data_IF_666903133697
#
_entry.id   IF_666903133697
#
_cell.length_a   1.000
_cell.length_b   1.000
_cell.length_c   1.000
_cell.angle_alpha   90.00
_cell.angle_beta   90.00
_cell.angle_gamma   90.00
#
_symmetry.space_group_name_H-M   'P 1'
#
loop_
_entity.id
_entity.type
_entity.pdbx_description
1 polymer ?
#
# COMPACT_ATOMS: atom_id res chain seq x y z
N UNK A 1 -19.37 12.32 19.82
CA UNK A 1 -17.54 12.01 19.67
C UNK A 1 -17.52 10.16 19.92
N UNK A 2 -17.66 9.66 18.77
CA UNK A 2 -17.46 8.12 18.88
C UNK A 2 -15.94 7.59 18.91
N UNK A 3 -16.42 7.46 20.01
CA UNK A 3 -15.08 6.37 20.88
C UNK A 3 -15.24 4.85 20.25
N UNK A 4 -16.29 4.73 19.58
CA UNK A 4 -15.95 3.44 18.39
C UNK A 4 -15.68 3.38 17.28
N UNK A 5 -15.63 5.13 17.06
CA UNK A 5 -15.02 5.00 15.69
C UNK A 5 -13.43 4.88 15.57
N UNK A 6 -13.17 5.90 16.88
CA UNK A 6 -11.37 5.77 17.21
C UNK A 6 -10.90 4.15 17.96
N UNK A 7 -11.58 3.61 18.24
CA UNK A 7 -11.05 2.11 18.94
C UNK A 7 -11.35 1.65 17.46
N UNK A 8 -12.08 1.42 16.67
CA UNK A 8 -12.08 0.87 15.06
C UNK A 8 -10.98 1.02 14.20
N UNK A 9 -10.67 2.23 14.58
CA UNK A 9 -9.31 2.87 13.69
C UNK A 9 -7.85 2.66 14.58
N UNK A 10 -8.23 2.50 15.67
CA UNK A 10 -7.00 1.47 16.08
C UNK A 10 -7.11 0.02 16.20
N UNK A 11 -7.90 -0.70 16.10
CA UNK A 11 -7.78 -1.68 15.62
C UNK A 11 -7.48 -2.52 14.59
N UNK A 12 -7.72 -1.56 13.38
CA UNK A 12 -7.49 -1.75 12.49
C UNK A 12 -6.38 -1.55 11.67
N UNK A 13 -5.61 -0.81 12.71
CA UNK A 13 -4.46 0.01 12.60
C UNK A 13 -3.12 -1.23 13.46
N UNK A 14 -3.30 -1.81 14.44
CA UNK A 14 -2.65 -2.90 15.12
C UNK A 14 -2.51 -4.21 14.58
N UNK A 15 -3.65 -4.72 14.06
CA UNK A 15 -3.68 -6.06 14.12
C UNK A 15 -2.67 -6.81 12.90
N UNK A 16 -1.09 -6.84 13.42
CA UNK A 16 -0.53 -7.57 12.78
C UNK A 16 -0.86 -9.32 12.62
N UNK A 17 -0.58 -10.04 11.28
CA UNK A 17 -1.17 -11.36 11.01
C UNK A 17 -0.01 -11.44 9.99
N UNK A 18 0.29 -12.82 10.56
CA UNK A 18 0.52 -13.38 9.08
C UNK A 18 0.23 -14.18 7.61
N UNK A 19 0.38 -13.90 7.08
CA UNK A 19 -0.91 -14.17 5.88
C UNK A 19 0.12 -15.84 5.34
N UNK A 20 -0.31 -17.20 5.29
CA UNK A 20 0.04 -18.23 4.72
C UNK A 20 -0.92 -17.96 3.41
N UNK A 21 0.07 -18.43 2.21
CA UNK A 21 -0.40 -18.41 1.00
C UNK A 21 -0.87 -19.89 0.69
N UNK A 22 -2.66 -20.52 -0.35
CA UNK A 22 -2.78 -21.84 -0.51
C UNK A 22 -2.04 -21.85 -1.83
N UNK A 23 -1.58 -20.98 -2.45
CA UNK A 23 -0.34 -21.23 -3.50
C UNK A 23 0.68 -20.24 -3.17
N UNK A 24 2.31 -21.02 -2.31
CA UNK A 24 3.21 -20.74 -1.97
C UNK A 24 4.20 -20.71 -3.52
N UNK A 25 3.92 -21.23 -4.36
CA UNK A 25 4.73 -20.85 -5.84
C UNK A 25 4.82 -19.90 -6.79
N UNK A 26 3.73 -19.25 -6.35
CA UNK A 26 3.34 -17.56 -7.30
C UNK A 26 3.74 -16.66 -5.97
N UNK A 27 4.86 -16.85 -4.58
CA UNK A 27 5.12 -15.64 -3.85
C UNK A 27 6.58 -15.80 -4.04
N UNK A 28 6.91 -14.46 -4.59
CA UNK A 28 8.49 -14.14 -4.74
C UNK A 28 8.88 -13.75 -3.68
N UNK A 29 9.18 -14.75 -2.42
CA UNK A 29 10.09 -14.29 -1.24
C UNK A 29 9.97 -15.26 -0.32
N UNK A 30 10.30 -15.49 0.97
CA UNK A 30 9.60 -16.24 2.19
C UNK A 30 8.07 -16.42 2.28
N UNK A 31 7.42 -17.41 1.82
CA UNK A 31 6.13 -17.09 1.72
C UNK A 31 5.42 -17.73 3.17
N UNK A 32 6.94 -18.23 4.27
CA UNK A 32 5.78 -18.22 5.72
C UNK A 32 6.16 -16.90 6.44
N UNK A 33 6.60 -16.02 6.09
CA UNK A 33 7.09 -14.68 6.33
C UNK A 33 5.88 -13.62 5.72
N UNK A 34 5.04 -13.58 5.42
CA UNK A 34 4.31 -12.73 4.83
C UNK A 34 3.04 -11.95 5.64
N UNK A 35 3.76 -10.49 6.39
CA UNK A 35 2.88 -9.91 7.01
C UNK A 35 2.07 -8.69 6.73
N UNK A 36 0.55 -9.20 6.85
CA UNK A 36 -0.06 -8.00 6.75
C UNK A 36 -0.33 -7.03 7.74
N UNK A 37 -0.62 -6.08 7.87
CA UNK A 37 -0.62 -4.55 9.06
C UNK A 37 -2.11 -4.62 8.56
N UNK A 38 -3.12 -4.50 7.98
CA UNK A 38 -4.36 -4.59 8.04
C UNK A 38 -4.63 -5.72 7.28
N UNK A 39 -6.57 -5.06 8.04
CA UNK A 39 -7.30 -5.83 7.24
C UNK A 39 -7.19 -5.95 5.42
N UNK A 40 -7.38 -4.90 4.70
CA UNK A 40 -6.94 -4.58 3.30
C UNK A 40 -6.16 -5.43 2.92
N UNK A 41 -5.10 -5.28 3.79
CA UNK A 41 -3.62 -6.05 3.04
C UNK A 41 -3.69 -7.15 3.23
N UNK A 42 -4.41 -8.01 3.82
CA UNK A 42 -5.12 -9.44 4.41
C UNK A 42 -5.81 -9.65 2.47
N UNK A 43 -6.68 -8.70 2.52
CA UNK A 43 -7.70 -9.16 1.32
C UNK A 43 -7.15 -8.99 0.21
N UNK A 44 -6.09 -7.80 0.02
CA UNK A 44 -5.43 -8.41 -1.21
C UNK A 44 -4.26 -9.38 -1.47
N UNK A 45 -3.54 -10.03 -0.24
CA UNK A 45 -2.98 -11.01 0.28
C UNK A 45 -3.97 -12.10 -0.70
N UNK A 46 -4.77 -12.19 -0.22
CA UNK A 46 -5.95 -13.44 -0.87
C UNK A 46 -5.89 -13.24 -2.54
N UNK A 47 -6.67 -11.78 -2.58
CA UNK A 47 -6.84 -11.85 -4.28
C UNK A 47 -5.58 -12.47 -4.99
N UNK A 48 -4.42 -11.93 -4.49
CA UNK A 48 -2.99 -11.89 -5.25
C UNK A 48 -2.85 -13.70 -5.36
N UNK A 49 -3.37 -14.36 -3.98
CA UNK A 49 -2.86 -15.68 -3.93
C UNK A 49 -3.83 -16.56 -4.63
N UNK A 50 -4.81 -16.18 -4.85
CA UNK A 50 -6.07 -16.83 -5.36
C UNK A 50 -6.62 -16.19 -6.93
N UNK A 51 -6.14 -15.23 -7.52
CA UNK A 51 -6.82 -14.55 -8.81
C UNK A 51 -5.67 -15.81 -9.71
N UNK A 52 -6.19 -16.37 -10.24
CA UNK A 52 -5.43 -17.16 -11.75
C UNK A 52 -4.69 -15.93 -12.44
N UNK A 53 -5.34 -15.21 -13.07
CA UNK A 53 -3.94 -14.15 -13.92
C UNK A 53 -2.96 -13.11 -12.65
N UNK A 54 -2.83 -13.77 -11.68
CA UNK A 54 -1.77 -13.38 -11.05
C UNK A 54 -0.72 -14.39 -10.81
N UNK A 55 0.14 -13.69 -11.74
CA UNK A 55 0.97 -15.12 -12.17
C UNK A 55 2.39 -15.09 -11.14
N UNK A 56 2.97 -14.17 -10.33
CA UNK A 56 3.53 -13.59 -9.45
C UNK A 56 3.55 -12.68 -8.36
N UNK A 57 3.41 -12.20 -7.03
CA UNK A 57 3.29 -11.33 -6.37
C UNK A 57 4.60 -11.40 -4.72
N UNK A 58 5.13 -10.55 -4.49
CA UNK A 58 5.73 -10.27 -3.24
C UNK A 58 5.10 -8.97 -2.51
N UNK A 59 5.49 -8.67 -0.95
CA UNK A 59 4.90 -8.09 0.24
C UNK A 59 6.36 -7.56 0.43
N UNK A 60 6.67 -6.57 0.28
CA UNK A 60 7.46 -5.68 1.15
C UNK A 60 8.62 -5.79 0.92
N UNK A 61 9.41 -6.43 -0.13
CA UNK A 61 10.29 -7.30 -0.74
C UNK A 61 11.60 -6.19 -1.53
N UNK A 62 11.48 -5.35 -1.89
CA UNK A 62 12.07 -3.82 -2.61
C UNK A 62 11.83 -2.78 -1.13
N UNK A 63 12.66 -1.74 -1.75
CA UNK A 63 12.22 -0.43 -1.21
C UNK A 63 12.71 0.39 -2.32
N UNK A 64 12.12 1.64 -1.95
CA UNK A 64 12.60 3.16 -3.03
C UNK A 64 12.97 4.43 -2.07
N UNK A 65 14.00 4.50 -2.58
CA UNK A 65 14.55 6.02 -2.06
C UNK A 65 14.26 7.41 -2.12
N UNK A 66 13.15 7.86 -1.34
CA UNK A 66 12.83 9.22 -1.79
C UNK A 66 12.96 10.31 -0.75
N UNK A 67 12.86 11.48 -0.89
CA UNK A 67 13.19 12.66 -0.29
C UNK A 67 12.13 12.84 0.41
N UNK A 68 12.29 13.00 2.17
CA UNK A 68 11.56 13.54 3.04
C UNK A 68 11.43 14.57 2.66
N UNK A 69 10.14 15.08 2.77
CA UNK A 69 10.15 16.70 3.17
C UNK A 69 10.12 17.08 4.30
N UNK A 70 10.15 16.36 5.19
CA UNK A 70 10.03 17.14 6.75
C UNK A 70 11.42 16.95 7.29
N UNK A 71 12.31 16.33 7.11
CA UNK A 71 13.47 16.33 6.97
C UNK A 71 14.40 16.26 6.48
N UNK A 72 14.24 16.76 5.18
CA UNK A 72 14.99 17.00 3.60
C UNK A 72 15.69 15.76 3.87
N UNK A 73 15.67 14.64 4.34
CA UNK A 73 16.72 13.69 4.26
C UNK A 73 15.92 12.72 3.54
N UNK A 74 16.82 11.44 2.62
CA UNK A 74 16.88 10.54 1.69
C UNK A 74 16.27 9.58 2.97
N UNK A 75 15.07 9.00 2.96
CA UNK A 75 14.53 7.68 2.95
C UNK A 75 14.25 6.60 2.88
N UNK A 76 13.71 5.67 2.38
CA UNK A 76 13.68 4.27 1.94
C UNK A 76 11.99 4.33 1.98
N UNK A 77 11.57 3.87 1.30
CA UNK A 77 9.96 3.81 0.92
C UNK A 77 10.31 2.01 0.85
N UNK A 78 9.05 1.42 1.83
CA UNK A 78 8.94 -0.17 1.40
C UNK A 78 7.30 0.11 0.64
N UNK A 79 6.98 -0.44 -0.44
CA UNK A 79 5.65 -0.10 -1.74
C UNK A 79 5.15 -1.81 -0.74
N UNK A 80 3.86 -1.82 -0.63
CA UNK A 80 2.90 -3.12 -0.26
C UNK A 80 3.12 -3.93 -0.79
N UNK A 81 3.54 -3.70 -2.16
CA UNK A 81 3.15 -4.92 -3.39
C UNK A 81 4.10 -4.96 -4.59
N UNK A 82 4.12 -6.07 -5.16
CA UNK A 82 4.66 -6.09 -6.43
C UNK A 82 3.78 -7.27 -7.03
N UNK A 83 3.46 -6.80 -8.10
CA UNK A 83 2.42 -8.16 -8.62
C UNK A 83 2.73 -8.25 -10.21
N UNK A 84 2.85 -9.54 -10.64
CA UNK A 84 2.84 -10.03 -11.92
C UNK A 84 1.69 -10.48 -12.56
N UNK A 85 0.91 -9.72 -13.36
CA UNK A 85 -0.78 -9.58 -13.75
C UNK A 85 -0.63 -10.33 -14.99
N UNK A 86 -1.61 -11.32 -15.66
CA UNK A 86 -1.69 -11.31 -17.14
C UNK A 86 -2.87 -10.75 -17.38
N UNK A 87 -3.05 -9.64 -18.40
CA UNK A 87 -4.34 -8.93 -18.75
C UNK A 87 -5.13 -9.98 -19.76
N UNK A 88 -6.12 -9.38 -19.75
CA UNK A 88 -7.46 -10.27 -20.58
C UNK A 88 -6.87 -9.92 -21.92
N UNK A 89 -5.83 -9.21 -22.41
CA UNK A 89 -5.30 -9.47 -23.97
C UNK A 89 -4.12 -10.29 -24.13
N UNK A 90 -3.58 -11.14 -22.84
CA UNK A 90 -2.82 -12.27 -22.40
C UNK A 90 -1.36 -11.42 -22.62
N UNK A 91 -1.47 -9.50 -22.69
CA UNK A 91 0.19 -9.59 -22.32
C UNK A 91 0.28 -9.34 -20.54
N UNK A 92 1.59 -9.20 -20.40
CA UNK A 92 2.28 -9.73 -19.21
C UNK A 92 2.64 -8.37 -18.36
N UNK A 93 2.27 -7.40 -17.43
CA UNK A 93 2.37 -6.60 -16.84
C UNK A 93 2.79 -6.69 -15.51
N UNK A 94 3.85 -5.76 -14.79
CA UNK A 94 4.09 -5.95 -13.42
C UNK A 94 3.69 -4.44 -13.00
N UNK A 95 3.11 -4.68 -11.57
CA UNK A 95 2.28 -3.25 -10.59
C UNK A 95 3.33 -3.65 -9.29
N UNK A 96 3.45 -2.38 -9.11
CA UNK A 96 3.85 -1.82 -7.74
C UNK A 96 2.57 -1.62 -7.14
N UNK A 97 2.51 -2.04 -5.69
CA UNK A 97 0.61 -1.53 -5.42
C UNK A 97 1.02 -1.02 -3.86
N UNK A 98 -0.08 0.02 -3.61
CA UNK A 98 0.14 0.26 -2.42
C UNK A 98 -1.53 0.16 -2.28
N UNK A 99 -1.42 -0.22 -0.84
CA UNK A 99 -2.87 -0.06 -0.27
C UNK A 99 -3.02 0.84 0.72
N UNK A 100 -4.08 1.86 0.70
CA UNK A 100 -4.57 3.02 1.27
C UNK A 100 -5.94 3.27 1.28
N UNK A 101 -6.65 3.78 2.38
CA UNK A 101 -7.82 4.16 2.55
C UNK A 101 -7.90 5.59 1.31
N UNK A 102 -8.68 5.78 0.67
CA UNK A 102 -9.40 6.94 -0.20
C UNK A 102 -9.00 8.14 0.51
N UNK A 103 -9.42 8.50 1.51
CA UNK A 103 -9.16 9.37 2.49
C UNK A 103 -7.80 10.02 2.39
N UNK A 104 -6.72 8.90 2.90
CA UNK A 104 -5.61 8.99 2.36
C UNK A 104 -4.76 9.82 1.87
N UNK A 105 -5.37 9.56 0.08
CA UNK A 105 -5.23 9.97 -1.01
C UNK A 105 -5.38 10.94 -1.35
N UNK A 106 -6.01 11.94 -0.28
CA UNK A 106 -6.57 13.38 -0.85
C UNK A 106 -6.39 14.04 -0.15
N UNK A 107 -5.42 15.58 0.29
CA UNK A 107 -5.56 16.85 1.10
C UNK A 107 -6.31 16.76 2.21
N UNK A 108 -5.80 16.84 3.05
CA UNK A 108 -6.28 17.16 4.88
C UNK A 108 -7.26 18.05 4.40
N UNK A 109 -8.88 17.96 4.98
CA UNK A 109 -9.57 19.14 4.67
C UNK A 109 -9.03 20.25 5.65
N UNK A 110 -8.78 21.45 5.27
CA UNK A 110 -8.52 22.47 5.58
C UNK A 110 -9.47 22.98 7.18
N UNK A 111 -8.23 23.20 8.19
CA UNK A 111 -9.52 23.15 9.51
C UNK A 111 -8.58 24.69 10.03
N UNK A 112 -9.73 25.75 10.84
CA UNK A 112 -9.57 26.93 11.51
C UNK A 112 -8.58 26.92 12.72
N UNK A 113 -8.06 25.59 13.38
CA UNK A 113 -7.19 25.38 14.01
C UNK A 113 -5.81 24.36 13.69
N UNK A 114 -4.47 25.01 13.77
CA UNK A 114 -3.37 24.08 13.58
C UNK A 114 -3.49 23.28 14.96
N UNK A 115 -3.90 22.36 15.13
CA UNK A 115 -4.18 21.16 16.29
C UNK A 115 -2.81 20.05 16.02
N UNK A 116 -2.16 19.46 16.87
CA UNK A 116 -1.48 18.17 16.62
C UNK A 116 -1.09 17.07 15.56
N UNK A 117 -3.16 16.83 15.83
CA UNK A 117 -3.46 15.94 14.75
C UNK A 117 -3.40 15.65 13.53
N UNK A 118 -3.79 17.39 13.18
CA UNK A 118 -3.86 18.38 11.90
C UNK A 118 -2.67 18.36 11.15
N UNK A 119 -1.43 19.11 12.15
CA UNK A 119 -0.61 18.88 11.61
C UNK A 119 0.22 17.70 11.23
N UNK A 120 0.07 16.10 12.11
CA UNK A 120 0.05 15.22 11.47
C UNK A 120 -0.49 14.97 10.93
N UNK A 121 -1.68 15.33 10.48
CA UNK A 121 -2.11 14.54 9.26
C UNK A 121 -1.57 15.17 7.88
N UNK A 122 -1.43 16.69 7.80
CA UNK A 122 -0.38 17.28 6.51
C UNK A 122 0.55 16.87 6.51
N UNK A 123 1.53 16.36 7.61
CA UNK A 123 3.11 15.64 7.31
C UNK A 123 2.97 14.59 6.75
N UNK A 124 1.81 13.45 7.15
CA UNK A 124 1.67 12.60 6.63
C UNK A 124 1.07 11.98 5.00
N UNK A 125 0.73 12.77 4.78
CA UNK A 125 0.04 13.31 3.27
C UNK A 125 1.40 13.65 2.61
N UNK A 126 2.05 14.94 3.04
CA UNK A 126 3.23 15.24 2.45
C UNK A 126 3.68 14.16 2.36
N UNK A 127 4.40 13.52 3.40
CA UNK A 127 5.43 11.64 3.00
C UNK A 127 4.80 11.00 2.00
N UNK A 128 3.78 10.55 2.00
CA UNK A 128 3.50 10.18 1.16
C UNK A 128 2.82 10.40 -0.58
N UNK A 129 2.35 11.78 -0.64
CA UNK A 129 2.91 12.16 -1.65
C UNK A 129 3.99 12.30 -2.67
N UNK A 130 5.26 12.22 -1.52
CA UNK A 130 6.91 12.27 -1.85
C UNK A 130 7.45 10.85 -2.27
N UNK A 131 6.38 9.61 -1.52
CA UNK A 131 7.18 8.29 -2.11
C UNK A 131 6.16 7.99 -3.07
N UNK A 132 4.99 8.31 -3.33
CA UNK A 132 4.30 7.78 -3.99
C UNK A 132 4.96 8.61 -5.55
N UNK A 133 5.36 9.77 -5.69
CA UNK A 133 5.64 10.31 -6.63
C UNK A 133 7.43 9.77 -7.00
N UNK A 134 8.32 9.38 -5.65
CA UNK A 134 9.40 8.48 -6.09
C UNK A 134 9.15 7.03 -6.54
N UNK A 135 7.70 6.63 -6.60
CA UNK A 135 7.78 5.18 -7.16
C UNK A 135 6.85 5.24 -8.32
N UNK A 136 6.35 6.31 -8.89
CA UNK A 136 6.19 6.45 -10.41
C UNK A 136 7.37 6.87 -11.09
N UNK A 137 8.14 7.88 -10.85
CA UNK A 137 9.53 7.42 -11.50
C UNK A 137 10.23 6.66 -11.41
N UNK A 138 10.28 5.42 -10.32
CA UNK A 138 11.16 4.00 -10.15
C UNK A 138 10.50 3.57 -10.90
N UNK A 139 8.95 3.60 -11.37
CA UNK A 139 8.46 2.79 -12.42
C UNK A 139 8.46 2.50 -13.65
N UNK A 140 8.43 3.86 -13.98
CA UNK A 140 8.74 4.49 -15.45
C UNK A 140 10.15 3.88 -16.06
N UNK A 141 11.26 4.52 -15.20
CA UNK A 141 12.27 3.44 -15.69
C UNK A 141 12.49 2.29 -15.65
N UNK A 142 11.72 1.29 -15.36
CA UNK A 142 11.31 0.04 -15.34
C UNK A 142 10.14 -0.13 -15.66
N UNK A 143 9.24 0.20 -16.86
CA UNK A 143 8.44 -0.10 -17.62
C UNK A 143 7.19 -1.31 -16.64
N UNK A 144 7.26 -0.61 -15.60
CA UNK A 144 6.62 -1.08 -14.13
C UNK A 144 5.37 -0.23 -14.05
N UNK A 145 4.17 -0.39 -13.90
CA UNK A 145 2.89 0.67 -13.18
C UNK A 145 2.80 1.09 -11.99
N UNK A 146 2.96 2.25 -10.97
CA UNK A 146 2.55 2.52 -9.91
C UNK A 146 1.08 2.16 -10.04
N UNK A 147 0.26 1.79 -8.82
CA UNK A 147 -1.30 1.63 -8.41
C UNK A 147 -1.30 1.80 -6.82
N UNK A 148 -2.21 2.76 -6.52
CA UNK A 148 -3.01 2.99 -5.35
C UNK A 148 -4.30 1.94 -5.50
N UNK A 149 -3.93 1.04 -4.31
CA UNK A 149 -5.58 0.44 -4.47
C UNK A 149 -6.38 0.90 -3.13
N UNK A 150 -7.58 1.10 -3.50
CA UNK A 150 -8.12 1.55 -2.01
C UNK A 150 -9.60 0.40 -1.76
N UNK A 151 -10.40 1.50 -1.45
CA UNK A 151 -11.81 0.46 -0.57
C UNK A 151 -12.22 0.39 -2.06
N UNK A 152 -12.81 1.00 -2.84
CA UNK A 152 -13.10 1.08 -3.74
C UNK A 152 -12.76 0.19 -4.72
N UNK A 153 -11.23 -0.45 -5.44
CA UNK A 153 -11.11 -1.78 -5.60
C UNK A 153 -11.40 -2.83 -5.04
N UNK A 154 -11.13 -2.74 -4.09
CA UNK A 154 -11.02 -3.84 -2.65
C UNK A 154 -12.75 -4.63 -2.58
N UNK A 155 -13.34 -3.50 -2.97
CA UNK A 155 -14.82 -3.80 -2.93
C UNK A 155 -15.48 -3.85 -1.47
N UNK A 156 -14.86 -2.95 -0.25
CA UNK A 156 -14.91 -2.84 0.96
C UNK A 156 -16.26 -1.21 0.89
N UNK A 157 -17.39 -1.71 1.23
CA UNK A 157 -18.46 -0.62 1.59
C UNK A 157 -18.28 0.18 2.91
#
# INVERSE_FOLDING_TARGET
>A
FDLIYYVCKIMAESIKSRYKPSNPEKYQGNPNNIICRSSWERRFCVWCDKNENIISWASEEFSIPYMSPIDKRVHRYFPDYIIKVREKNNKIKNYVVEVKPKKQTQPPKKRKRMTKSYLYECQTYAVNQAKWKAAVEFCEDRMIQFKIITEDELGIK
#
